data_IF_205539025191
#
_entry.id   IF_205539025191
#
_cell.length_a   1.000
_cell.length_b   1.000
_cell.length_c   1.000
_cell.angle_alpha   90.00
_cell.angle_beta   90.00
_cell.angle_gamma   90.00
#
_symmetry.space_group_name_H-M   'P 1'
#
loop_
_entity.id
_entity.type
_entity.pdbx_description
1 polymer ?
#
# COMPACT_ATOMS: atom_id res chain seq x y z
N UNK A 1 17.15 1.35 -2.02
CA UNK A 1 15.83 1.60 -2.55
C UNK A 1 15.94 3.39 -2.88
N UNK A 2 16.16 4.01 -4.01
CA UNK A 2 15.98 4.99 -4.75
C UNK A 2 15.07 5.82 -4.01
N UNK A 3 15.20 6.96 -2.61
CA UNK A 3 14.06 7.49 -2.36
C UNK A 3 13.96 9.00 -3.29
N UNK A 4 15.00 8.98 -3.94
CA UNK A 4 14.85 10.50 -4.96
C UNK A 4 14.06 10.43 -5.95
N UNK A 5 13.29 9.25 -6.38
CA UNK A 5 12.81 9.37 -7.57
C UNK A 5 11.26 9.21 -7.38
N UNK A 6 10.42 9.20 -6.19
CA UNK A 6 9.45 9.06 -5.50
C UNK A 6 8.64 10.14 -5.17
N UNK A 7 7.41 10.56 -5.33
CA UNK A 7 6.63 11.89 -5.40
C UNK A 7 6.22 11.95 -4.22
N UNK A 8 5.68 13.28 -3.56
CA UNK A 8 5.56 13.62 -2.39
C UNK A 8 4.37 12.76 -1.84
N UNK A 9 3.98 12.15 -0.69
CA UNK A 9 3.28 11.41 -0.11
C UNK A 9 1.48 12.50 -0.37
N UNK A 10 1.56 13.47 -0.15
CA UNK A 10 0.05 14.38 -0.47
C UNK A 10 -0.44 13.92 -2.20
N UNK A 11 0.70 14.00 -2.93
CA UNK A 11 0.28 13.90 -4.44
C UNK A 11 -0.40 12.48 -4.68
N UNK A 12 0.60 11.15 -3.89
CA UNK A 12 0.48 9.82 -4.50
C UNK A 12 -1.15 9.85 -3.90
N UNK A 13 -1.64 10.13 -2.67
CA UNK A 13 -2.87 10.19 -2.34
C UNK A 13 -3.75 10.89 -3.05
N UNK A 14 -3.90 12.18 -3.43
CA UNK A 14 -4.24 13.31 -4.66
C UNK A 14 -4.42 12.09 -6.15
N UNK A 15 -3.44 11.62 -6.44
CA UNK A 15 -3.71 11.02 -7.36
C UNK A 15 -4.37 9.60 -7.32
N UNK A 16 -4.70 9.00 -6.17
CA UNK A 16 -5.83 7.88 -5.74
C UNK A 16 -7.10 8.17 -5.44
N UNK A 17 -7.51 9.31 -4.81
CA UNK A 17 -8.93 10.06 -4.83
C UNK A 17 -9.26 10.43 -6.08
N UNK A 18 -8.43 11.20 -7.24
CA UNK A 18 -8.43 11.02 -8.47
C UNK A 18 -9.03 9.64 -9.36
N UNK A 19 -8.04 8.84 -9.26
CA UNK A 19 -8.61 7.67 -9.94
C UNK A 19 -9.96 6.82 -9.43
N UNK A 20 -9.87 6.82 -7.59
CA UNK A 20 -10.90 6.62 -7.36
C UNK A 20 -12.30 7.18 -7.21
N UNK A 21 -12.00 8.59 -7.36
CA UNK A 21 -13.31 9.09 -8.37
C UNK A 21 -14.00 9.05 -9.96
N UNK A 22 -12.61 8.58 -10.50
CA UNK A 22 -13.10 8.24 -11.78
C UNK A 22 -13.47 7.26 -11.79
N UNK A 23 -13.28 5.86 -11.45
CA UNK A 23 -14.17 4.27 -11.53
C UNK A 23 -15.20 4.54 -10.34
N UNK A 24 -15.49 5.30 -9.64
CA UNK A 24 -16.95 5.73 -9.06
C UNK A 24 -18.07 6.29 -9.58
N UNK A 25 -17.58 7.03 -10.64
CA UNK A 25 -18.21 7.97 -11.23
C UNK A 25 -18.66 7.83 -12.87
N UNK A 26 -17.57 6.57 -13.13
CA UNK A 26 -17.35 6.03 -14.50
C UNK A 26 -18.45 4.71 -14.51
N UNK A 27 -18.59 4.59 -15.82
CA UNK A 27 -19.61 3.23 -16.16
C UNK A 27 -19.10 2.93 -17.85
N UNK A 28 -17.98 3.55 -17.97
CA UNK A 28 -18.06 3.49 -19.66
C UNK A 28 -16.56 2.38 -19.80
N UNK A 29 -16.59 1.09 -20.12
CA UNK A 29 -15.27 0.15 -20.26
C UNK A 29 -14.47 0.14 -21.04
N UNK A 30 -14.70 1.18 -21.84
CA UNK A 30 -13.74 1.95 -23.25
C UNK A 30 -12.99 2.92 -22.63
N UNK A 31 -13.65 3.89 -21.63
CA UNK A 31 -12.98 4.89 -21.50
C UNK A 31 -12.09 4.72 -20.04
N UNK A 32 -12.32 3.97 -19.66
CA UNK A 32 -11.22 3.28 -18.29
C UNK A 32 -10.01 3.26 -18.99
N UNK A 33 -9.51 2.70 -20.36
CA UNK A 33 -8.34 2.57 -20.57
C UNK A 33 -7.49 4.14 -20.93
N UNK A 34 -8.41 4.90 -20.76
CA UNK A 34 -7.65 6.52 -20.56
C UNK A 34 -7.04 6.58 -19.13
N UNK A 35 -8.02 6.71 -18.36
CA UNK A 35 -7.75 6.41 -16.58
C UNK A 35 -6.30 5.49 -16.11
N UNK A 36 -6.66 4.25 -17.12
CA UNK A 36 -5.76 3.50 -16.66
C UNK A 36 -3.73 3.69 -17.52
N UNK A 37 -4.37 4.14 -18.74
CA UNK A 37 -3.22 4.78 -19.78
C UNK A 37 -2.71 6.26 -18.82
N UNK A 38 -3.36 7.04 -17.75
CA UNK A 38 -3.09 8.21 -16.97
C UNK A 38 -1.96 7.29 -15.93
N UNK A 39 -2.52 6.19 -15.35
CA UNK A 39 -2.12 5.69 -14.12
C UNK A 39 -0.65 5.34 -14.37
N UNK A 40 -0.70 4.60 -15.70
CA UNK A 40 0.37 3.84 -16.47
C UNK A 40 1.81 5.11 -16.51
N UNK A 41 1.21 5.68 -17.30
CA UNK A 41 2.17 7.26 -17.16
C UNK A 41 2.69 7.89 -15.75
N UNK A 42 1.55 7.57 -14.85
CA UNK A 42 2.29 8.48 -13.78
C UNK A 42 3.24 7.34 -13.10
N UNK A 43 3.36 5.98 -13.12
CA UNK A 43 4.63 5.42 -12.65
C UNK A 43 5.66 5.25 -13.35
N UNK A 44 5.63 5.46 -15.27
CA UNK A 44 6.52 5.78 -15.97
C UNK A 44 7.18 7.03 -15.02
N UNK A 45 7.10 8.03 -15.03
CA UNK A 45 7.48 9.71 -14.48
C UNK A 45 7.75 9.01 -12.99
N UNK A 46 7.68 8.33 -12.40
CA UNK A 46 8.46 7.80 -11.09
C UNK A 46 9.39 7.11 -11.43
N UNK A 47 9.62 6.45 -12.85
CA UNK A 47 10.81 5.82 -12.86
C UNK A 47 10.83 4.40 -12.53
N UNK A 48 9.49 3.86 -11.78
CA UNK A 48 9.26 2.56 -11.57
C UNK A 48 8.81 2.04 -12.93
N UNK A 49 9.79 1.88 -14.08
CA UNK A 49 9.67 1.07 -15.11
C UNK A 49 9.35 -0.51 -15.06
N UNK A 50 9.96 -1.44 -13.94
CA UNK A 50 9.51 -2.75 -13.73
C UNK A 50 7.94 -2.92 -13.48
N UNK A 51 7.66 -1.91 -12.44
CA UNK A 51 6.50 -1.79 -11.98
C UNK A 51 5.21 -1.62 -13.50
N UNK A 52 5.52 -0.82 -13.97
CA UNK A 52 4.61 -0.20 -14.71
C UNK A 52 4.44 -1.11 -16.21
N UNK A 53 6.06 -1.81 -16.58
CA UNK A 53 5.96 -2.86 -17.62
C UNK A 53 5.10 -4.22 -17.10
N UNK A 54 5.27 -4.66 -15.79
CA UNK A 54 4.32 -5.28 -15.27
C UNK A 54 2.60 -5.53 -15.20
N UNK A 55 2.60 -4.34 -14.68
CA UNK A 55 1.07 -3.30 -14.96
C UNK A 55 0.13 -3.29 -16.18
N UNK A 56 1.19 -3.20 -17.10
CA UNK A 56 0.99 -3.27 -18.41
C UNK A 56 0.11 -4.01 -19.44
N UNK A 57 1.47 -5.70 -19.17
CA UNK A 57 1.66 -6.60 -19.20
C UNK A 57 0.34 -7.63 -18.85
N UNK A 58 -0.21 -6.96 -17.56
CA UNK A 58 -1.62 -7.38 -16.89
C UNK A 58 -2.29 -6.87 -17.88
N UNK A 59 -2.67 -5.39 -17.80
CA UNK A 59 -3.81 -4.95 -18.06
C UNK A 59 -3.90 -5.09 -19.86
N UNK A 60 -2.87 -5.26 -20.49
CA UNK A 60 -2.21 -6.22 -21.67
C UNK A 60 -3.10 -7.72 -21.95
N UNK A 61 -3.02 -8.36 -20.95
CA UNK A 61 -3.67 -9.58 -20.71
C UNK A 61 -5.13 -9.63 -20.95
N UNK A 62 -5.22 -8.88 -20.30
CA UNK A 62 -7.08 -8.91 -19.42
C UNK A 62 -7.66 -7.95 -21.13
N UNK A 63 -6.83 -6.95 -21.67
CA UNK A 63 -7.63 -6.54 -22.68
C UNK A 63 -8.02 -7.62 -24.07
N UNK A 64 -6.76 -8.91 -23.85
CA UNK A 64 -6.81 -9.74 -24.83
C UNK A 64 -7.59 -10.75 -24.48
N UNK A 65 -7.98 -11.07 -23.14
CA UNK A 65 -9.12 -12.01 -23.04
C UNK A 65 -10.52 -11.34 -22.42
N UNK A 66 -10.22 -10.04 -22.49
CA UNK A 66 -11.70 -9.41 -22.79
C UNK A 66 -12.43 -9.35 -24.61
N UNK A 67 -11.58 -9.11 -24.87
CA UNK A 67 -11.74 -9.30 -26.71
C UNK A 67 -11.72 -10.86 -26.78
N UNK A 68 -10.86 -11.87 -26.80
CA UNK A 68 -11.26 -13.16 -26.90
C UNK A 68 -12.98 -13.83 -26.71
N UNK A 69 -13.16 -13.46 -25.23
CA UNK A 69 -14.50 -13.46 -24.43
C UNK A 69 -15.61 -12.71 -25.76
N UNK A 70 -15.59 -11.70 -25.45
CA UNK A 70 -16.67 -11.04 -26.76
C UNK A 70 -16.64 -10.98 -28.22
N UNK A 71 -15.74 -11.82 -28.94
CA UNK A 71 -15.23 -11.58 -30.59
C UNK A 71 -15.78 -13.21 -30.64
N UNK A 72 -14.90 -14.16 -29.58
CA UNK A 72 -14.27 -15.32 -29.94
C UNK A 72 -15.89 -16.37 -29.11
N UNK A 73 -16.23 -15.80 -28.33
CA UNK A 73 -17.17 -16.99 -27.86
C UNK A 73 -16.37 -17.47 -26.77
N UNK A 74 -15.21 -17.52 -26.24
CA UNK A 74 -14.22 -18.30 -25.50
C UNK A 74 -15.21 -18.45 -23.64
N UNK A 75 -16.51 -19.35 -23.70
CA UNK A 75 -16.77 -19.97 -22.54
C UNK A 75 -15.71 -20.50 -21.43
N UNK A 76 -14.81 -19.61 -20.69
CA UNK A 76 -14.35 -20.37 -19.49
C UNK A 76 -15.18 -20.43 -18.57
N UNK A 77 -15.03 -21.85 -17.63
CA UNK A 77 -15.89 -21.50 -16.50
C UNK A 77 -15.51 -20.99 -15.20
N UNK A 78 -14.41 -20.48 -15.24
CA UNK A 78 -13.87 -19.62 -13.84
C UNK A 78 -13.24 -18.05 -14.68
N UNK A 79 -12.97 -17.88 -15.33
CA UNK A 79 -13.09 -16.48 -16.32
C UNK A 79 -14.42 -15.83 -17.07
N UNK A 80 -15.34 -15.59 -16.10
CA UNK A 80 -16.79 -15.19 -16.74
C UNK A 80 -16.41 -13.75 -16.77
N UNK A 81 -17.34 -13.19 -18.18
CA UNK A 81 -17.20 -12.10 -18.44
C UNK A 81 -17.13 -10.68 -17.40
N UNK A 82 -17.84 -10.89 -16.23
CA UNK A 82 -17.93 -10.66 -15.01
C UNK A 82 -16.42 -10.03 -14.15
N UNK A 83 -16.09 -11.12 -14.15
CA UNK A 83 -14.81 -11.05 -13.37
C UNK A 83 -13.52 -10.36 -14.06
N UNK A 84 -13.56 -10.79 -15.30
CA UNK A 84 -12.73 -9.68 -16.23
C UNK A 84 -13.11 -8.10 -16.47
N UNK A 85 -14.35 -8.15 -16.35
CA UNK A 85 -14.52 -6.33 -16.09
C UNK A 85 -14.77 -6.14 -14.75
N UNK A 86 -14.21 -6.37 -13.98
CA UNK A 86 -14.36 -6.44 -12.28
C UNK A 86 -12.93 -5.91 -12.39
N UNK A 87 -12.06 -6.48 -12.79
CA UNK A 87 -10.45 -6.62 -12.99
C UNK A 87 -10.14 -5.42 -13.63
N UNK A 88 -10.72 -5.15 -14.72
CA UNK A 88 -10.65 -4.11 -15.23
C UNK A 88 -11.00 -2.70 -15.01
N UNK A 89 -11.91 -2.65 -14.30
CA UNK A 89 -12.41 -1.69 -13.71
C UNK A 89 -11.56 -1.22 -12.35
N UNK A 90 -11.40 -2.03 -11.52
CA UNK A 90 -10.48 -1.87 -10.59
C UNK A 90 -8.83 -1.93 -10.84
N UNK A 91 -8.17 -1.88 -12.30
CA UNK A 91 -6.91 -1.94 -12.29
C UNK A 91 -6.41 -0.74 -11.77
N UNK A 92 -6.73 0.41 -12.25
CA UNK A 92 -6.24 1.88 -12.13
C UNK A 92 -6.06 2.07 -10.70
N UNK A 93 -6.91 1.39 -9.33
CA UNK A 93 -7.25 2.15 -8.68
C UNK A 93 -5.46 1.30 -7.57
N UNK A 94 -5.78 -0.24 -8.77
CA UNK A 94 -4.87 -1.01 -7.84
C UNK A 94 -3.50 -0.58 -8.23
N UNK A 95 -2.89 0.02 -9.27
CA UNK A 95 -1.99 0.67 -9.91
C UNK A 95 -1.26 1.94 -8.80
N UNK A 96 -2.01 3.07 -8.31
CA UNK A 96 -2.07 3.90 -7.84
C UNK A 96 -1.90 3.19 -5.91
N UNK A 97 -2.94 2.63 -5.83
CA UNK A 97 -2.60 1.95 -4.57
C UNK A 97 -1.59 1.59 -3.83
N UNK A 98 -0.66 0.54 -4.99
CA UNK A 98 0.62 -0.29 -4.95
C UNK A 98 1.78 1.02 -4.87
N UNK A 99 1.28 1.99 -5.27
CA UNK A 99 2.74 3.19 -5.41
C UNK A 99 2.53 3.19 -3.94
N UNK A 100 1.72 4.16 -3.16
CA UNK A 100 1.52 4.19 -2.28
C UNK A 100 1.95 3.34 -1.00
N UNK A 101 1.34 2.04 -0.95
CA UNK A 101 1.93 1.18 -0.03
C UNK A 101 3.63 0.37 -0.09
N UNK A 102 4.49 1.18 -1.32
CA UNK A 102 5.15 0.61 -1.52
C UNK A 102 6.45 1.90 -0.80
N UNK A 103 5.57 3.16 -0.18
CA UNK A 103 5.83 3.84 0.03
C UNK A 103 6.87 4.18 1.19
N UNK A 104 7.82 4.94 1.64
CA UNK A 104 8.57 4.26 2.78
C UNK A 104 7.70 4.71 4.08
N UNK A 105 8.00 4.41 5.02
CA UNK A 105 7.05 4.52 6.52
C UNK A 105 7.58 6.20 7.23
N UNK A 106 8.54 6.11 6.47
CA UNK A 106 9.59 7.63 6.95
C UNK A 106 8.65 8.79 6.23
N UNK A 107 8.22 8.82 4.82
CA UNK A 107 7.74 9.53 4.61
C UNK A 107 6.30 9.89 5.11
N UNK A 108 5.59 8.88 4.91
CA UNK A 108 4.09 8.44 5.85
C UNK A 108 3.98 9.55 7.11
N UNK A 109 5.18 9.22 7.86
CA UNK A 109 5.26 10.23 9.25
C UNK A 109 5.46 11.56 9.10
N UNK A 110 5.92 11.74 8.29
CA UNK A 110 6.72 13.10 7.66
C UNK A 110 5.62 13.62 7.23
N UNK A 111 4.59 13.28 6.51
CA UNK A 111 3.01 13.91 5.72
C UNK A 111 2.38 13.56 7.17
N UNK A 112 2.05 13.22 7.58
CA UNK A 112 1.24 13.39 9.30
C UNK A 112 1.38 14.51 10.01
N UNK A 113 2.90 14.36 9.91
CA UNK A 113 3.01 15.40 11.26
C UNK A 113 3.17 16.99 10.29
N UNK A 114 2.56 17.29 8.90
CA UNK A 114 2.07 18.04 8.36
C UNK A 114 0.74 18.05 8.58
N UNK A 115 -0.12 17.42 9.00
CA UNK A 115 -1.51 17.02 8.95
C UNK A 115 -1.72 17.92 10.41
N UNK A 116 -1.19 18.09 11.48
CA UNK A 116 -0.84 18.51 12.73
C UNK A 116 -1.36 17.42 13.81
N UNK A 117 -1.05 16.40 13.36
CA UNK A 117 -1.69 15.00 14.51
C UNK A 117 -0.77 15.39 15.34
N UNK A 118 -1.23 14.60 16.76
CA UNK A 118 -0.49 14.76 17.72
C UNK A 118 0.68 14.29 17.61
N UNK A 119 1.85 14.28 18.16
CA UNK A 119 3.37 13.73 18.40
C UNK A 119 3.63 12.53 19.20
N UNK A 120 2.57 11.64 19.99
CA UNK A 120 2.61 10.71 20.46
C UNK A 120 2.17 9.71 18.91
N UNK A 121 1.12 10.14 18.43
CA UNK A 121 0.64 9.19 17.73
C UNK A 121 1.25 8.79 16.23
N UNK A 122 2.11 9.71 15.99
CA UNK A 122 2.96 10.07 15.10
C UNK A 122 4.22 8.46 15.63
N UNK A 123 4.84 8.92 16.60
CA UNK A 123 6.46 8.43 17.61
C UNK A 123 5.40 6.72 16.97
N UNK A 124 4.17 6.66 18.12
CA UNK A 124 3.67 5.40 17.96
C UNK A 124 3.59 4.50 16.36
N UNK A 125 3.24 4.85 15.38
CA UNK A 125 3.06 4.64 14.15
C UNK A 125 4.20 4.58 13.51
N UNK A 126 5.33 5.09 14.04
CA UNK A 126 6.27 4.97 13.45
C UNK A 126 7.33 4.07 14.20
N UNK A 127 6.80 3.38 15.46
CA UNK A 127 7.28 2.63 15.95
C UNK A 127 6.64 1.02 15.62
N UNK A 128 5.54 1.51 15.42
CA UNK A 128 4.86 -0.15 14.73
C UNK A 128 5.41 -0.51 13.58
N UNK A 129 5.57 0.47 12.49
CA UNK A 129 6.41 0.05 11.62
C UNK A 129 7.90 -0.32 11.44
N UNK A 130 8.62 -0.26 12.12
CA UNK A 130 9.79 0.08 12.73
C UNK A 130 10.09 -1.15 13.49
N UNK A 131 8.73 -2.17 14.02
CA UNK A 131 8.77 -3.31 15.27
C UNK A 131 8.38 -4.48 14.38
N UNK A 132 7.09 -4.54 13.03
CA UNK A 132 6.74 -5.13 12.31
C UNK A 132 7.54 -6.21 11.74
N UNK A 133 8.87 -5.60 11.45
CA UNK A 133 9.69 -6.65 10.75
C UNK A 133 10.36 -7.27 12.13
N UNK A 134 11.09 -6.44 12.75
CA UNK A 134 11.57 -7.47 14.26
C UNK A 134 10.78 -8.44 14.75
N UNK A 135 9.11 -8.05 14.76
CA UNK A 135 8.30 -9.00 15.57
C UNK A 135 8.18 -10.77 14.37
N UNK A 136 8.77 -10.30 13.24
CA UNK A 136 8.83 -11.81 12.42
C UNK A 136 10.51 -12.43 12.94
N UNK A 137 11.02 -12.21 13.34
CA UNK A 137 12.22 -12.30 13.88
C UNK A 137 12.09 -12.83 15.26
N UNK A 138 11.10 -12.50 16.32
CA UNK A 138 10.95 -12.51 17.50
C UNK A 138 10.24 -13.77 17.59
N UNK A 139 8.99 -14.00 16.55
CA UNK A 139 8.57 -15.18 16.21
C UNK A 139 8.73 -16.53 15.76
N UNK A 140 10.11 -16.34 15.05
CA UNK A 140 10.53 -17.04 14.94
C UNK A 140 11.41 -17.70 15.96
N UNK A 141 12.08 -16.62 16.45
CA UNK A 141 12.50 -16.97 18.34
C UNK A 141 12.02 -18.00 18.79
N UNK A 142 10.45 -17.44 19.24
CA UNK A 142 10.02 -18.06 19.95
C UNK A 142 9.47 -19.72 19.72
N UNK A 143 9.30 -19.57 18.03
CA UNK A 143 8.94 -21.08 17.39
C UNK A 143 9.90 -22.21 17.45
N UNK A 144 11.70 -21.63 17.67
CA UNK A 144 12.50 -22.42 17.82
C UNK A 144 12.73 -22.93 18.90
N UNK A 145 12.26 -22.09 19.81
CA UNK A 145 12.52 -22.56 21.79
C UNK A 145 11.07 -23.90 22.10
N UNK A 146 10.23 -23.15 21.09
CA UNK A 146 9.01 -24.34 21.56
C UNK A 146 9.12 -26.20 20.60
N UNK A 147 10.35 -25.38 19.57
CA UNK A 147 10.93 -26.88 18.95
C UNK A 147 11.70 -27.84 20.14
N UNK A 148 12.67 -26.90 20.73
CA UNK A 148 13.64 -27.63 21.09
C UNK A 148 12.64 -28.09 22.60
N UNK A 149 11.54 -27.46 23.22
CA UNK A 149 10.94 -28.21 24.15
C UNK A 149 9.62 -29.52 23.46
N UNK A 150 9.68 -29.59 22.04
CA UNK A 150 9.41 -30.99 21.69
C UNK A 150 7.72 -30.36 21.02
N UNK A 151 7.58 -29.37 21.49
CA UNK A 151 5.62 -28.91 21.32
C UNK A 151 5.14 -28.50 20.06
N UNK A 152 5.94 -28.91 19.12
CA UNK A 152 5.91 -28.67 17.40
C UNK A 152 5.35 -29.66 17.02
N UNK A 153 4.96 -30.44 17.58
CA UNK A 153 3.95 -31.85 16.66
C UNK A 153 2.70 -31.62 16.68
N UNK A 154 2.29 -31.48 15.01
CA UNK A 154 1.62 -30.99 14.60
C UNK A 154 0.34 -31.83 14.71
N UNK A 155 0.17 -32.98 15.71
CA UNK A 155 -0.70 -33.98 15.86
C UNK A 155 -1.40 -32.80 17.53
N UNK A 156 -0.33 -32.52 18.14
CA UNK A 156 -0.60 -31.93 19.49
C UNK A 156 -1.34 -30.38 19.17
N UNK A 157 -0.55 -29.57 18.02
CA UNK A 157 -0.83 -28.55 17.57
C UNK A 157 -2.76 -28.84 17.15
N UNK A 158 -3.29 -29.58 16.43
CA UNK A 158 -4.48 -29.51 15.95
C UNK A 158 -5.28 -30.39 17.79
N UNK A 159 -4.80 -30.77 17.84
CA UNK A 159 -5.44 -31.82 19.30
C UNK A 159 -6.06 -30.48 19.82
N UNK A 160 -5.19 -29.62 20.26
CA UNK A 160 -4.86 -28.71 21.62
C UNK A 160 -4.53 -27.14 21.13
N UNK A 161 -5.55 -26.52 20.45
CA UNK A 161 -5.13 -25.44 19.95
C UNK A 161 -5.19 -24.39 20.57
N UNK A 162 -5.37 -24.12 21.87
CA UNK A 162 -5.98 -23.22 22.83
C UNK A 162 -4.11 -23.17 23.86
N UNK A 163 -3.99 -24.20 24.03
CA UNK A 163 -2.67 -24.33 24.90
C UNK A 163 -1.65 -24.24 24.21
N UNK A 164 -1.68 -24.49 23.18
CA UNK A 164 -0.27 -24.66 21.62
C UNK A 164 -0.28 -23.11 21.38
N UNK A 165 -1.46 -22.27 21.05
CA UNK A 165 -1.21 -20.77 21.23
C UNK A 165 -1.27 -19.91 22.31
N UNK A 166 -1.51 -20.56 23.55
CA UNK A 166 -0.72 -20.10 24.65
C UNK A 166 0.30 -20.11 25.25
N UNK A 167 1.39 -21.61 24.42
CA UNK A 167 2.66 -21.59 24.80
C UNK A 167 3.14 -20.69 23.36
N UNK A 168 2.70 -20.06 22.73
CA UNK A 168 3.48 -19.14 21.69
C UNK A 168 3.02 -17.34 22.07
N UNK A 169 1.59 -16.97 22.19
CA UNK A 169 1.50 -16.09 23.08
C UNK A 169 2.01 -15.31 24.81
N UNK A 170 2.01 -16.40 25.27
CA UNK A 170 3.02 -15.64 26.76
C UNK A 170 4.27 -15.23 26.61
N UNK A 171 5.26 -15.86 25.68
CA UNK A 171 6.49 -16.03 26.06
C UNK A 171 6.48 -14.85 24.98
N UNK A 172 5.97 -14.36 23.79
CA UNK A 172 5.58 -13.22 22.94
C UNK A 172 5.39 -12.21 23.16
N UNK A 173 4.54 -12.12 24.18
CA UNK A 173 3.91 -11.09 24.91
C UNK A 173 5.20 -10.40 26.01
N UNK A 174 5.45 -11.28 26.54
CA UNK A 174 6.44 -10.97 27.73
C UNK A 174 7.85 -10.43 27.01
N UNK A 175 7.95 -11.18 25.37
CA UNK A 175 9.20 -10.55 25.03
C UNK A 175 8.70 -9.14 24.32
N UNK A 176 7.47 -8.91 24.02
CA UNK A 176 7.32 -7.50 23.32
C UNK A 176 7.11 -6.52 24.75
N UNK A 177 6.56 -6.65 25.68
CA UNK A 177 6.40 -5.58 26.97
C UNK A 177 8.00 -5.18 27.59
N UNK A 178 8.66 -5.95 27.34
CA UNK A 178 10.41 -6.05 27.69
C UNK A 178 11.05 -5.00 26.63
N UNK A 179 10.71 -5.10 25.20
CA UNK A 179 10.89 -4.51 24.02
C UNK A 179 10.24 -3.04 24.41
N UNK A 180 9.24 -2.96 24.08
CA UNK A 180 8.37 -1.70 24.92
C UNK A 180 8.87 -1.13 26.14
N UNK A 181 9.06 -1.27 27.27
CA UNK A 181 10.09 -0.81 28.37
C UNK A 181 11.15 -0.38 27.53
N UNK A 182 12.47 -0.79 26.76
CA UNK A 182 13.49 -0.80 26.39
C UNK A 182 13.17 0.29 25.75
N UNK A 183 12.03 0.86 24.77
CA UNK A 183 11.90 1.79 23.66
C UNK A 183 11.11 3.03 24.38
N UNK A 184 11.00 2.81 25.35
CA UNK A 184 9.83 3.89 26.30
C UNK A 184 11.33 4.60 27.04
N UNK A 185 11.97 3.84 27.64
CA UNK A 185 13.24 4.72 28.27
C UNK A 185 14.20 5.21 27.62
N UNK A 186 14.57 4.61 26.05
CA UNK A 186 15.18 5.24 25.56
C UNK A 186 14.77 6.18 24.42
N UNK A 187 13.83 6.27 24.29
CA UNK A 187 12.81 7.71 24.00
C UNK A 187 13.09 8.54 24.58
N UNK A 188 12.69 8.33 26.16
CA UNK A 188 12.38 9.75 27.10
C UNK A 188 13.72 10.20 26.70
N UNK A 189 14.50 9.31 27.37
CA UNK A 189 16.49 9.47 27.06
C UNK A 189 16.77 10.25 25.97
N UNK A 190 16.25 10.13 24.87
CA UNK A 190 16.11 11.12 23.80
C UNK A 190 15.57 12.41 23.40
N UNK A 191 14.91 12.53 24.20
CA UNK A 191 13.84 14.00 24.93
C UNK A 191 12.40 13.64 23.87
N UNK A 192 12.01 11.95 23.44
CA UNK A 192 10.86 12.15 23.37
C UNK A 192 9.51 12.67 23.84
N UNK A 193 9.98 13.61 25.05
CA UNK A 193 8.72 14.41 25.71
C UNK A 193 8.73 15.81 25.61
N UNK A 194 9.82 16.15 25.03
CA UNK A 194 10.52 17.57 24.80
C UNK A 194 9.46 18.61 24.03
N UNK A 195 8.94 19.42 24.82
CA UNK A 195 7.74 20.17 24.09
C UNK A 195 8.40 20.74 22.77
N UNK A 196 8.09 20.82 21.47
CA UNK A 196 8.62 21.51 20.65
C UNK A 196 8.00 20.93 19.24
N UNK A 197 8.70 21.78 18.15
CA UNK A 197 8.12 21.45 16.78
C UNK A 197 8.97 20.73 16.67
N UNK A 198 8.63 19.55 15.95
CA UNK A 198 9.83 18.67 14.93
C UNK A 198 9.59 18.46 13.56
N UNK A 199 10.37 18.62 13.10
CA UNK A 199 10.62 18.72 11.93
C UNK A 199 11.45 16.78 11.33
N UNK A 200 10.81 16.72 10.43
CA UNK A 200 11.02 15.33 9.85
C UNK A 200 12.29 15.26 9.02
N UNK A 201 13.76 14.36 9.09
CA UNK A 201 14.61 14.08 8.44
C UNK A 201 13.94 13.46 6.74
N UNK A 202 12.76 13.08 6.70
CA UNK A 202 12.10 12.75 5.30
C UNK A 202 11.35 12.94 4.74
N UNK A 203 11.38 15.01 5.35
CA UNK A 203 10.50 15.76 4.84
C UNK A 203 10.90 16.31 3.60
N UNK A 204 10.26 15.62 2.39
CA UNK A 204 10.27 16.14 0.92
C UNK A 204 9.30 17.13 0.60
N UNK A 205 9.53 18.01 0.47
CA UNK A 205 8.87 19.33 0.02
C UNK A 205 8.50 19.07 -1.43
N UNK A 206 6.95 19.82 -1.56
CA UNK A 206 7.01 19.64 -2.63
C UNK A 206 6.85 20.47 -3.96
N UNK A 207 7.65 20.12 -4.66
CA UNK A 207 8.56 20.62 -5.82
C UNK A 207 7.80 20.32 -7.24
N UNK A 208 8.30 21.12 -8.26
CA UNK A 208 7.84 21.63 -9.36
C UNK A 208 7.30 20.37 -9.97
N UNK A 209 8.15 19.28 -10.05
CA UNK A 209 7.14 17.89 -10.86
C UNK A 209 6.18 17.11 -10.01
N UNK A 210 6.42 17.03 -8.41
CA UNK A 210 5.32 16.95 -7.75
C UNK A 210 3.51 17.73 -8.19
N UNK A 211 3.58 19.11 -8.12
CA UNK A 211 2.56 19.87 -8.55
C UNK A 211 2.28 19.40 -10.11
N UNK A 212 3.18 18.93 -11.28
CA UNK A 212 3.25 19.04 -12.42
C UNK A 212 1.86 17.59 -12.25
N UNK A 213 2.58 16.33 -11.97
CA UNK A 213 2.09 15.17 -11.37
C UNK A 213 0.70 15.27 -11.11
N UNK A 214 0.35 16.06 -10.09
CA UNK A 214 -0.83 16.11 -9.29
C UNK A 214 -1.86 16.93 -10.19
N UNK A 215 -1.19 18.10 -10.94
CA UNK A 215 -2.26 18.29 -12.30
C UNK A 215 -2.49 17.26 -13.06
N UNK A 216 -1.46 17.10 -13.60
CA UNK A 216 -1.85 15.91 -14.78
C UNK A 216 -2.90 14.65 -13.97
N UNK A 217 -2.47 14.51 -12.99
CA UNK A 217 -3.80 13.95 -12.48
C UNK A 217 -5.21 14.10 -12.69
N UNK A 218 -5.81 15.34 -12.30
CA UNK A 218 -6.50 15.73 -12.34
C UNK A 218 -7.05 16.19 -13.35
N UNK A 219 -6.42 16.88 -14.22
CA UNK A 219 -6.23 16.87 -15.96
C UNK A 219 -7.11 15.00 -16.40
N UNK A 220 -6.33 14.21 -16.45
CA UNK A 220 -6.61 12.89 -17.20
C UNK A 220 -8.07 12.64 -16.05
N UNK A 221 -8.22 12.70 -15.05
CA UNK A 221 -9.22 12.43 -14.53
C UNK A 221 -10.56 13.18 -14.44
N UNK A 222 -10.85 14.81 -14.90
CA UNK A 222 -11.53 15.60 -15.37
C UNK A 222 -11.95 15.04 -16.99
N UNK A 223 -10.67 14.98 -17.68
CA UNK A 223 -10.94 14.74 -19.44
C UNK A 223 -12.07 13.72 -19.62
N UNK A 224 -11.25 12.04 -18.31
CA UNK A 224 -12.82 10.98 -18.53
C UNK A 224 -14.28 11.07 -18.01
N UNK A 225 -14.15 12.17 -17.44
CA UNK A 225 -15.26 12.30 -16.70
C UNK A 225 -16.27 13.45 -17.29
N UNK A 226 -15.72 14.47 -18.02
CA UNK A 226 -16.17 15.16 -19.14
C UNK A 226 -16.30 14.12 -20.87
N UNK A 227 -15.66 13.32 -21.21
CA UNK A 227 -16.18 12.47 -22.31
C UNK A 227 -17.26 11.43 -21.56
N UNK A 228 -17.19 10.94 -20.72
CA UNK A 228 -18.09 10.36 -20.19
C UNK A 228 -19.99 10.76 -20.38
N UNK A 229 -19.62 12.09 -19.70
CA UNK A 229 -20.80 12.95 -19.79
C UNK A 229 -21.60 12.94 -20.98
N UNK A 230 -20.56 13.19 -22.10
CA UNK A 230 -20.78 13.72 -23.20
C UNK A 230 -21.25 12.33 -23.92
N UNK A 231 -21.21 10.99 -23.99
CA UNK A 231 -21.25 9.79 -24.36
C UNK A 231 -22.27 9.27 -23.19
N UNK A 232 -23.01 9.55 -22.95
CA UNK A 232 -23.97 9.68 -21.94
C UNK A 232 -25.26 10.30 -21.92
#
# INVERSE_FOLDING_TARGET
>A
MRADASFAVPVKLWALLCVFAGVTIGGNVLLICILTGGALLYLVLQRNFRLAASYGCFYLLLALLLYGIRFHGLRMPVFSEFYVLMFWNLSPIFLVSWDLITTPPGMLSAFLSRLRMPTPFILGLLVVFRFFPTMRTELKGVGRSMKNRGLTAVGQLLAHPVQSMEYVLVPFLLRVLQLADQLSVSAVARGAERPGVRGSYYEKRIGARDRIAAAACAIVTASYLVLERSMA
#
